data_IF_233069196889
#
_entry.id   IF_233069196889
#
_cell.length_a   1.000
_cell.length_b   1.000
_cell.length_c   1.000
_cell.angle_alpha   90.00
_cell.angle_beta   90.00
_cell.angle_gamma   90.00
#
_symmetry.space_group_name_H-M   'P 1'
#
loop_
_entity.id
_entity.type
_entity.pdbx_description
1 polymer ?
#
# COMPACT_ATOMS: atom_id res chain seq x y z
N UNK A 1 12.13 -12.78 -9.32
CA UNK A 1 11.25 -13.21 -10.42
C UNK A 1 10.83 -12.38 -11.62
N UNK A 2 10.61 -12.48 -12.85
CA UNK A 2 10.60 -11.89 -14.00
C UNK A 2 8.63 -11.47 -14.18
N UNK A 3 8.42 -10.55 -15.00
CA UNK A 3 7.63 -9.69 -15.30
C UNK A 3 6.03 -10.76 -15.27
N UNK A 4 6.31 -11.57 -16.37
CA UNK A 4 5.42 -12.44 -15.92
C UNK A 4 4.52 -13.79 -15.17
N UNK A 5 6.02 -13.53 -14.64
CA UNK A 5 5.01 -14.34 -13.10
C UNK A 5 5.25 -13.14 -12.00
N UNK A 6 5.22 -12.22 -11.92
CA UNK A 6 4.60 -10.90 -11.42
C UNK A 6 3.14 -10.75 -11.52
N UNK A 7 3.01 -10.64 -12.94
CA UNK A 7 1.15 -10.33 -13.46
C UNK A 7 0.98 -11.44 -12.85
N UNK A 8 1.01 -13.10 -12.96
CA UNK A 8 0.25 -14.18 -12.33
C UNK A 8 0.17 -14.17 -10.73
N UNK A 9 1.11 -13.15 -10.30
CA UNK A 9 0.86 -13.82 -8.50
C UNK A 9 -0.10 -12.41 -8.47
N UNK A 10 -0.25 -11.32 -9.03
CA UNK A 10 -1.05 -9.99 -9.00
C UNK A 10 -2.22 -10.65 -9.38
N UNK A 11 -2.17 -11.16 -10.18
CA UNK A 11 -3.75 -11.95 -10.56
C UNK A 11 -4.27 -13.46 -8.98
N UNK A 12 -3.45 -13.53 -8.73
CA UNK A 12 -3.86 -15.11 -7.56
C UNK A 12 -3.94 -14.13 -6.63
N UNK A 13 -3.75 -13.15 -6.28
CA UNK A 13 -3.61 -12.58 -5.17
C UNK A 13 -5.26 -11.64 -5.01
N UNK A 14 -5.23 -11.42 -6.19
CA UNK A 14 -6.84 -10.18 -6.24
C UNK A 14 -7.76 -11.38 -6.27
N UNK A 15 -7.55 -12.45 -6.80
CA UNK A 15 -8.57 -13.52 -6.93
C UNK A 15 -8.21 -13.80 -5.22
N UNK A 16 -7.62 -13.97 -4.71
CA UNK A 16 -7.84 -14.51 -3.21
C UNK A 16 -8.36 -13.49 -2.34
N UNK A 17 -8.16 -12.03 -2.57
CA UNK A 17 -8.91 -10.73 -2.37
C UNK A 17 -10.35 -11.03 -2.32
N UNK A 18 -10.85 -11.47 -3.70
CA UNK A 18 -11.78 -11.31 -3.47
C UNK A 18 -13.09 -12.17 -3.10
N UNK A 19 -12.31 -13.67 -2.72
CA UNK A 19 -13.24 -15.02 -1.96
C UNK A 19 -13.39 -14.18 -0.76
N UNK A 20 -12.71 -13.44 -0.54
CA UNK A 20 -13.34 -13.01 1.47
C UNK A 20 -12.39 -14.01 2.30
N UNK A 21 -11.64 -14.74 1.79
CA UNK A 21 -11.26 -16.10 2.84
C UNK A 21 -9.55 -15.83 3.70
N UNK A 22 -10.05 -15.72 4.80
CA UNK A 22 -8.48 -15.19 5.41
C UNK A 22 -7.63 -16.00 5.50
N UNK A 23 -8.12 -17.41 5.33
CA UNK A 23 -6.82 -18.65 5.06
C UNK A 23 -6.31 -18.61 3.88
N UNK A 24 -7.25 -18.41 2.60
CA UNK A 24 -6.51 -18.64 1.58
C UNK A 24 -5.28 -17.20 1.50
N UNK A 25 -5.92 -16.13 2.02
CA UNK A 25 -4.95 -15.43 1.93
C UNK A 25 -3.68 -15.06 2.58
N UNK A 26 -4.04 -15.97 3.81
CA UNK A 26 -2.86 -15.99 5.10
C UNK A 26 -1.79 -16.76 4.15
N UNK A 27 -2.35 -18.25 4.05
CA UNK A 27 -1.17 -19.02 2.92
C UNK A 27 -0.42 -18.35 1.85
N UNK A 28 -1.62 -17.90 0.90
CA UNK A 28 -0.66 -17.13 -0.27
C UNK A 28 0.22 -15.97 0.28
N UNK A 29 0.24 -15.06 1.47
CA UNK A 29 1.12 -14.17 1.96
C UNK A 29 2.44 -14.86 2.52
N UNK A 30 2.30 -15.97 3.23
CA UNK A 30 3.16 -17.18 3.84
C UNK A 30 3.87 -17.44 2.86
N UNK A 31 3.45 -17.95 1.61
CA UNK A 31 4.06 -18.94 0.50
C UNK A 31 4.84 -17.45 0.21
N UNK A 32 4.52 -16.21 -0.62
CA UNK A 32 5.23 -15.25 -1.21
C UNK A 32 6.25 -14.56 0.10
N UNK A 33 6.00 -14.34 1.46
CA UNK A 33 7.28 -14.39 2.09
C UNK A 33 8.40 -15.29 2.13
N UNK A 34 8.15 -16.62 1.18
CA UNK A 34 9.63 -17.43 0.76
C UNK A 34 9.78 -17.20 -0.60
N UNK A 35 9.64 -16.69 -1.47
CA UNK A 35 9.91 -16.19 -2.42
C UNK A 35 10.21 -15.13 -2.48
N UNK A 36 9.64 -13.70 -1.95
CA UNK A 36 10.14 -12.37 -2.31
C UNK A 36 10.27 -11.70 -1.24
N UNK A 37 11.31 -10.39 -1.64
CA UNK A 37 11.36 -9.30 -0.13
C UNK A 37 10.13 -9.00 -0.01
N UNK A 38 9.13 -8.69 1.28
CA UNK A 38 8.46 -7.93 1.50
C UNK A 38 8.05 -6.77 1.22
N UNK A 39 8.91 -5.45 1.10
CA UNK A 39 8.74 -5.04 -0.11
C UNK A 39 8.19 -4.66 -1.44
N UNK A 40 8.56 -6.11 -2.01
CA UNK A 40 8.25 -6.54 -3.07
C UNK A 40 6.55 -7.13 -2.89
N UNK A 41 6.26 -7.76 -1.79
CA UNK A 41 4.68 -8.05 -1.58
C UNK A 41 4.33 -6.65 -1.39
N UNK A 42 4.27 -6.15 -0.85
CA UNK A 42 3.87 -4.37 -0.55
C UNK A 42 2.83 -4.21 -2.06
N UNK A 43 4.01 -4.23 -2.58
CA UNK A 43 4.04 -3.16 -3.84
C UNK A 43 2.71 -4.40 -4.95
N UNK A 44 3.40 -5.82 -4.62
CA UNK A 44 2.78 -6.47 -5.78
C UNK A 44 1.12 -6.63 -4.99
N UNK A 45 0.51 -6.21 -3.96
CA UNK A 45 -0.38 -5.97 -2.61
C UNK A 45 -1.39 -5.01 -2.86
N UNK A 46 -0.35 -3.54 -3.38
CA UNK A 46 -0.92 -2.08 -3.71
C UNK A 46 -1.83 -2.82 -5.16
N UNK A 47 -0.60 -3.40 -5.92
CA UNK A 47 -1.34 -3.35 -7.64
C UNK A 47 -2.33 -4.43 -7.57
N UNK A 48 -1.95 -5.53 -6.45
CA UNK A 48 -3.63 -6.33 -6.67
C UNK A 48 -4.84 -5.69 -6.37
N UNK A 49 -4.54 -4.40 -5.03
CA UNK A 49 -5.55 -3.90 -4.96
C UNK A 49 -6.58 -2.80 -5.59
N UNK A 50 -5.42 -2.36 -6.62
CA UNK A 50 -5.84 -1.32 -7.65
C UNK A 50 -6.72 -2.54 -8.57
N UNK A 51 -6.29 -3.42 -9.13
CA UNK A 51 -6.87 -4.36 -9.76
C UNK A 51 -8.58 -4.72 -9.78
N UNK A 52 -8.35 -4.99 -8.24
CA UNK A 52 -10.05 -5.42 -8.26
C UNK A 52 -11.07 -3.99 -7.08
N UNK A 53 -10.08 -2.90 -6.87
CA UNK A 53 -11.18 -1.45 -6.98
C UNK A 53 -11.94 -1.35 -7.75
N UNK A 54 -11.90 -1.42 -9.30
CA UNK A 54 -12.56 -1.26 -10.32
C UNK A 54 -13.53 -2.10 -10.24
N UNK A 55 -13.83 -3.06 -9.74
CA UNK A 55 -14.71 -3.98 -10.00
C UNK A 55 -15.45 -4.60 -8.21
N UNK A 56 -14.75 -4.84 -7.52
CA UNK A 56 -15.50 -4.81 -5.96
C UNK A 56 -14.88 -4.35 -5.06
N UNK A 57 -15.35 -2.82 -4.60
CA UNK A 57 -14.96 -2.21 -3.66
C UNK A 57 -14.95 -2.42 -2.35
N UNK A 58 -16.41 -3.56 -1.92
CA UNK A 58 -16.14 -4.44 -0.54
C UNK A 58 -15.22 -5.59 -0.86
N UNK A 59 -14.87 -5.97 -1.55
CA UNK A 59 -13.30 -6.54 -1.49
C UNK A 59 -12.49 -5.97 -1.13
N UNK A 60 -12.38 -5.33 -0.89
CA UNK A 60 -10.64 -3.91 -1.28
C UNK A 60 -11.01 -3.65 0.36
N UNK A 61 -12.42 -3.14 0.81
CA UNK A 61 -12.63 -2.83 2.35
C UNK A 61 -12.24 -3.87 3.02
N UNK A 62 -12.85 -5.63 3.04
CA UNK A 62 -12.53 -6.69 3.65
C UNK A 62 -11.13 -7.14 3.97
N UNK A 63 -9.80 -6.53 2.32
CA UNK A 63 -9.03 -6.94 2.18
C UNK A 63 -7.83 -6.41 3.19
N UNK A 64 -8.37 -4.78 3.12
CA UNK A 64 -7.60 -3.91 4.11
C UNK A 64 -7.70 -4.33 5.35
N UNK A 65 -9.34 -4.44 5.85
CA UNK A 65 -9.39 -4.62 7.38
C UNK A 65 -9.34 -6.56 7.96
N UNK A 66 -8.72 -7.29 7.02
CA UNK A 66 -8.81 -8.64 7.50
C UNK A 66 -7.95 -9.56 6.54
N UNK A 67 -7.57 -9.20 5.59
CA UNK A 67 -6.38 -9.71 5.02
C UNK A 67 -5.00 -9.55 5.12
N UNK A 68 -4.63 -8.42 5.05
CA UNK A 68 -3.53 -7.88 4.50
C UNK A 68 -2.62 -7.88 6.46
N UNK A 69 -1.70 -9.12 6.33
CA UNK A 69 -0.43 -8.93 7.16
C UNK A 69 -0.35 -7.29 8.02
N UNK A 70 0.05 -7.11 9.07
CA UNK A 70 0.46 -5.70 9.84
C UNK A 70 1.88 -5.40 9.33
N UNK A 71 2.75 -6.86 8.93
CA UNK A 71 4.08 -6.15 8.77
C UNK A 71 4.34 -5.70 7.00
N UNK A 72 3.34 -6.76 6.44
CA UNK A 72 2.99 -5.70 4.94
C UNK A 72 2.04 -5.08 4.89
N UNK A 73 1.49 -4.24 5.67
CA UNK A 73 0.45 -2.97 5.65
C UNK A 73 1.76 -2.05 6.32
N UNK A 74 2.48 -2.63 6.84
CA UNK A 74 3.57 -1.32 7.65
C UNK A 74 4.61 -1.17 6.34
N UNK A 75 4.45 -2.11 5.23
CA UNK A 75 5.58 -1.61 4.38
C UNK A 75 4.53 -0.88 3.06
N UNK A 76 3.88 -0.99 3.30
CA UNK A 76 2.53 -0.60 2.08
C UNK A 76 2.76 1.10 2.91
N UNK A 77 2.62 1.34 3.87
CA UNK A 77 2.52 2.52 4.53
C UNK A 77 3.75 3.14 4.24
N UNK A 78 4.95 2.74 4.52
CA UNK A 78 6.72 3.53 4.51
C UNK A 78 6.78 3.28 2.72
N UNK A 79 6.18 2.89 1.37
CA UNK A 79 5.85 3.07 0.29
C UNK A 79 5.16 4.28 -0.11
N UNK A 80 4.00 4.43 0.76
CA UNK A 80 3.09 5.53 0.19
C UNK A 80 3.64 6.71 0.70
N UNK A 81 4.13 6.86 2.04
CA UNK A 81 4.96 7.82 2.84
C UNK A 81 5.59 8.35 1.83
N UNK A 82 6.53 7.64 1.53
CA UNK A 82 7.97 8.22 0.68
C UNK A 82 7.37 8.41 -0.58
N UNK A 83 6.12 8.02 -1.22
CA UNK A 83 5.70 8.44 -2.63
C UNK A 83 4.92 10.32 -2.56
N UNK A 84 4.17 10.26 -1.24
CA UNK A 84 3.57 11.55 -0.81
C UNK A 84 4.48 12.45 -0.40
N UNK A 85 5.23 12.27 0.02
CA UNK A 85 6.35 12.95 0.71
C UNK A 85 7.80 13.44 -0.61
N UNK A 86 7.56 12.71 -1.61
CA UNK A 86 8.08 13.10 -3.08
C UNK A 86 7.22 14.29 -3.74
N UNK A 87 5.70 14.11 -3.76
CA UNK A 87 4.64 14.52 -4.60
C UNK A 87 4.59 15.63 -3.66
N UNK A 88 4.62 16.10 -2.20
CA UNK A 88 4.53 17.07 -1.55
C UNK A 88 5.64 18.18 -1.91
N UNK A 89 7.11 17.28 -2.46
CA UNK A 89 8.10 18.49 -2.69
C UNK A 89 8.18 19.10 -3.76
N UNK A 90 7.37 17.88 -4.88
CA UNK A 90 7.05 18.64 -6.18
C UNK A 90 6.05 19.78 -6.30
N UNK A 91 5.17 19.94 -4.86
CA UNK A 91 4.06 20.61 -5.29
C UNK A 91 4.51 22.11 -4.45
N UNK A 92 6.11 22.19 -4.20
CA UNK A 92 6.91 23.46 -3.11
C UNK A 92 6.63 22.99 -1.86
N UNK A 93 6.29 22.25 -1.17
CA UNK A 93 6.42 21.79 0.29
C UNK A 93 8.00 21.79 0.86
N UNK A 94 8.00 22.41 1.80
CA UNK A 94 9.56 22.26 2.06
C UNK A 94 10.37 21.21 3.40
N UNK A 95 10.66 19.58 3.21
CA UNK A 95 11.21 19.45 4.13
C UNK A 95 12.01 20.25 5.50
N UNK A 96 11.33 19.23 6.56
CA UNK A 96 12.07 19.78 7.76
C UNK A 96 11.01 21.34 8.27
N UNK A 97 10.32 22.12 7.71
CA UNK A 97 9.44 22.86 7.70
C UNK A 97 8.31 22.80 7.66
N UNK A 98 7.56 22.63 6.37
CA UNK A 98 6.72 22.12 6.05
C UNK A 98 6.21 20.37 6.06
N UNK A 99 7.06 19.60 5.82
CA UNK A 99 6.40 18.43 6.12
C UNK A 99 7.55 17.20 6.66
N UNK A 100 7.45 16.49 7.12
CA UNK A 100 8.52 15.92 7.90
C UNK A 100 7.68 13.77 8.10
N UNK A 101 8.58 12.83 8.59
CA UNK A 101 7.79 11.78 8.91
C UNK A 101 8.54 11.55 10.07
N UNK A 102 8.01 10.67 11.22
CA UNK A 102 8.51 10.28 12.16
C UNK A 102 8.73 8.90 12.11
N UNK A 103 9.20 8.19 13.16
CA UNK A 103 10.23 7.17 13.17
C UNK A 103 9.20 5.54 12.35
N UNK A 104 7.90 5.83 12.76
CA UNK A 104 6.68 5.38 12.53
C UNK A 104 6.65 4.89 10.97
N UNK A 105 6.84 6.20 10.15
CA UNK A 105 6.79 6.26 8.75
C UNK A 105 5.39 6.95 8.37
N UNK A 106 4.92 7.80 9.56
CA UNK A 106 3.97 8.61 9.15
C UNK A 106 4.45 9.89 8.83
N UNK A 107 3.72 10.34 7.77
CA UNK A 107 3.35 11.93 7.31
C UNK A 107 3.17 12.84 8.38
N UNK A 108 4.55 13.33 8.71
CA UNK A 108 3.70 15.07 9.78
C UNK A 108 3.56 16.07 8.61
N UNK A 109 2.48 16.73 8.93
CA UNK A 109 2.03 18.40 7.93
C UNK A 109 2.02 19.53 9.17
N UNK A 110 3.15 20.62 9.57
CA UNK A 110 2.69 21.88 10.32
C UNK A 110 1.23 22.29 9.22
N UNK A 111 0.58 23.12 10.28
CA UNK A 111 -0.69 23.81 10.24
C UNK A 111 -0.75 24.40 9.01
N UNK A 112 -0.16 24.79 8.38
CA UNK A 112 -0.19 25.44 7.21
C UNK A 112 -0.31 24.42 6.17
N UNK A 113 0.72 23.72 6.23
CA UNK A 113 1.00 22.60 4.68
C UNK A 113 -0.62 21.92 5.18
N UNK A 114 -1.20 21.11 6.00
CA UNK A 114 -1.76 20.70 6.35
C UNK A 114 -3.73 21.02 5.66
N UNK A 115 -3.89 22.19 6.11
CA UNK A 115 -4.94 23.48 5.58
C UNK A 115 -4.81 23.35 3.72
N UNK A 116 -3.43 23.67 3.30
CA UNK A 116 -3.26 23.58 1.73
C UNK A 116 -3.37 22.21 1.29
N UNK A 117 -3.00 20.94 1.96
CA UNK A 117 -3.63 19.76 1.43
C UNK A 117 -4.72 19.25 1.47
N UNK A 118 -5.74 19.45 2.67
CA UNK A 118 -7.09 19.22 2.90
C UNK A 118 -8.24 20.27 1.94
N UNK A 119 -7.68 21.30 1.30
CA UNK A 119 -8.14 22.29 0.33
C UNK A 119 -8.03 22.08 -1.09
N UNK A 120 -6.87 21.24 -1.53
CA UNK A 120 -6.89 20.78 -2.84
C UNK A 120 -7.61 20.04 -3.24
N UNK A 121 -9.01 20.32 -3.94
CA UNK A 121 -10.28 19.50 -4.29
C UNK A 121 -10.01 19.78 -6.24
#
# INVERSE_FOLDING_TARGET
>A
MNCLQFELEIERMARAMMTRNRQIGQDLFAYLKTQIPLEVIAGLTIVSIERILWFDTEAVLWTVEYLIPADVLQEIRKLTTITLYKQLIGKGFIPGKDISVDAEGKLLLNERARSTVACTR
#
